data_IF_322010998388
#
_entry.id   IF_322010998388
#
_cell.length_a   1.000
_cell.length_b   1.000
_cell.length_c   1.000
_cell.angle_alpha   90.00
_cell.angle_beta   90.00
_cell.angle_gamma   90.00
#
_symmetry.space_group_name_H-M   'P 1'
#
loop_
_entity.id
_entity.type
_entity.pdbx_description
1 polymer ?
#
# COMPACT_ATOMS: atom_id res chain seq x y z
N UNK A 1 -16.06 -4.67 10.20
CA UNK A 1 -15.27 -3.90 9.30
C UNK A 1 -13.77 -4.90 9.70
N UNK A 2 -12.94 -4.41 8.89
CA UNK A 2 -11.83 -5.25 8.94
C UNK A 2 -10.39 -4.10 9.73
N UNK A 3 -10.18 -4.33 10.45
CA UNK A 3 -8.81 -3.63 11.16
C UNK A 3 -7.91 -3.50 9.95
N UNK A 4 -7.57 -1.85 10.03
CA UNK A 4 -6.01 -1.59 9.20
C UNK A 4 -5.11 -1.41 10.12
N UNK A 5 -3.66 -1.84 9.85
CA UNK A 5 -2.68 -1.46 10.24
C UNK A 5 -1.56 -1.42 9.46
N UNK A 6 -0.63 -0.34 9.76
CA UNK A 6 0.64 -0.07 9.02
C UNK A 6 1.74 -0.54 9.44
N UNK A 7 2.44 -1.28 8.83
CA UNK A 7 4.17 -1.47 9.32
C UNK A 7 4.57 0.16 9.49
N UNK A 8 5.59 0.10 10.19
CA UNK A 8 6.32 1.47 10.17
C UNK A 8 6.83 1.73 8.81
N UNK A 9 7.61 0.95 8.23
CA UNK A 9 8.34 1.40 7.27
C UNK A 9 7.10 1.56 6.01
N UNK A 10 6.01 0.95 6.22
CA UNK A 10 5.10 1.43 5.32
C UNK A 10 4.22 2.74 5.17
N UNK A 11 4.04 3.30 6.25
CA UNK A 11 3.56 4.50 6.47
C UNK A 11 4.72 5.52 6.20
N UNK A 12 6.10 4.79 6.45
CA UNK A 12 6.68 6.58 5.98
C UNK A 12 6.83 6.00 4.93
N UNK A 13 7.25 5.49 3.86
CA UNK A 13 6.75 5.24 2.66
C UNK A 13 5.60 5.99 1.95
N UNK A 14 4.16 5.72 2.72
CA UNK A 14 3.26 6.65 2.19
C UNK A 14 3.44 7.97 2.55
N UNK A 15 3.92 8.19 3.54
CA UNK A 15 3.77 9.76 3.75
C UNK A 15 5.03 10.29 2.83
N UNK A 16 6.31 9.81 2.37
CA UNK A 16 7.24 10.39 1.77
C UNK A 16 6.39 10.19 0.12
N UNK A 17 5.68 9.57 -0.62
CA UNK A 17 5.20 9.61 -1.91
C UNK A 17 4.16 10.76 -1.36
N UNK A 18 3.30 10.29 -0.97
CA UNK A 18 2.66 11.90 -0.80
C UNK A 18 2.99 13.21 -0.50
N UNK A 19 4.17 13.32 0.14
CA UNK A 19 4.66 14.97 0.11
C UNK A 19 5.87 15.00 -1.85
N UNK A 20 6.38 14.22 -1.85
CA UNK A 20 6.96 14.15 -3.32
C UNK A 20 5.56 14.60 -4.41
N UNK A 21 4.67 13.90 -4.13
CA UNK A 21 3.46 14.54 -5.39
C UNK A 21 3.36 15.76 -4.93
N UNK A 22 2.79 16.11 -3.60
CA UNK A 22 2.45 17.73 -3.64
C UNK A 22 3.38 18.59 -3.66
N UNK A 23 5.05 18.29 -3.89
CA UNK A 23 5.85 18.66 -4.39
C UNK A 23 5.66 19.41 -5.75
N UNK A 24 5.05 17.99 -6.42
CA UNK A 24 5.65 18.22 -8.12
C UNK A 24 3.92 19.24 -8.13
N UNK A 25 3.20 18.93 -7.31
CA UNK A 25 1.86 19.62 -7.89
C UNK A 25 0.76 19.88 -6.77
N UNK A 26 0.75 21.20 -6.76
CA UNK A 26 -0.73 21.52 -5.20
C UNK A 26 -1.61 20.48 -5.38
N UNK A 27 -2.18 19.69 -4.32
CA UNK A 27 -3.27 19.12 -4.47
C UNK A 27 -3.11 17.69 -4.99
N UNK A 28 -1.68 17.28 -5.37
CA UNK A 28 -1.56 16.30 -5.78
C UNK A 28 -1.11 15.07 -4.71
N UNK A 29 -0.61 15.24 -3.66
CA UNK A 29 -0.16 14.29 -2.66
C UNK A 29 -1.77 14.03 -1.98
N UNK A 30 -2.83 15.04 -2.01
CA UNK A 30 -4.26 14.21 -1.56
C UNK A 30 -4.60 13.56 -2.90
N UNK A 31 -4.68 13.44 -3.93
CA UNK A 31 -4.90 12.32 -4.45
C UNK A 31 -4.47 11.32 -4.82
N UNK A 32 -3.25 10.87 -4.32
CA UNK A 32 -2.47 9.79 -3.92
C UNK A 32 -3.05 8.76 -2.96
N UNK A 33 -2.90 10.10 -1.68
CA UNK A 33 -3.60 9.92 -0.39
C UNK A 33 -5.03 9.03 -0.60
N UNK A 34 -5.88 9.39 -0.94
CA UNK A 34 -7.06 9.38 -1.70
C UNK A 34 -7.62 7.75 -2.74
N UNK A 35 -6.36 7.81 -3.26
CA UNK A 35 -6.67 6.47 -4.17
C UNK A 35 -5.93 5.76 -3.47
N UNK A 36 -4.52 5.72 -2.64
CA UNK A 36 -4.14 4.59 -1.53
C UNK A 36 -5.73 4.02 -0.80
N UNK A 37 -6.47 4.90 -0.31
CA UNK A 37 -7.61 4.80 0.54
C UNK A 37 -8.44 3.99 0.31
N UNK A 38 -8.95 4.53 -1.10
CA UNK A 38 -9.92 3.80 -1.65
C UNK A 38 -9.53 2.40 -2.20
N UNK A 39 -8.08 1.87 -2.25
CA UNK A 39 -7.67 0.62 -2.81
C UNK A 39 -7.72 0.08 -1.46
N UNK A 40 -7.17 0.64 -0.03
CA UNK A 40 -7.56 -0.21 0.98
C UNK A 40 -8.46 -0.88 1.54
N UNK A 41 -9.90 -0.33 1.39
CA UNK A 41 -11.28 -0.03 1.34
C UNK A 41 -11.42 -1.31 0.44
N UNK A 42 -10.86 -1.13 -0.87
CA UNK A 42 -11.59 -2.70 -1.59
C UNK A 42 -10.28 -3.95 -1.03
N UNK A 43 -9.39 -3.74 -0.72
CA UNK A 43 -8.68 -5.22 0.23
C UNK A 43 -9.41 -5.35 1.43
N UNK A 44 -9.75 -4.27 2.15
CA UNK A 44 -10.60 -4.50 3.31
C UNK A 44 -11.72 -5.95 3.34
N UNK A 45 -12.74 -5.14 2.06
CA UNK A 45 -13.70 -5.75 1.11
C UNK A 45 -13.66 -7.44 0.50
N UNK A 46 -12.27 -7.10 -0.10
CA UNK A 46 -11.89 -8.90 -0.62
C UNK A 46 -10.54 -9.06 -0.75
N UNK A 47 -9.67 -9.24 0.33
CA UNK A 47 -8.56 -9.51 0.93
C UNK A 47 -7.57 -9.92 0.09
N UNK A 48 -8.71 -11.19 -0.95
CA UNK A 48 -7.85 -12.02 -1.90
C UNK A 48 -8.13 -11.95 -2.95
N UNK A 49 -7.98 -10.59 -3.34
CA UNK A 49 -8.21 -9.57 -4.69
C UNK A 49 -6.92 -9.27 -5.10
N UNK A 50 -6.25 -9.03 -4.27
CA UNK A 50 -4.84 -9.08 -4.84
C UNK A 50 -3.73 -10.26 -5.58
N UNK A 51 -3.05 -9.62 -6.05
CA UNK A 51 -1.90 -10.80 -6.55
C UNK A 51 -1.19 -11.14 -6.13
N UNK A 52 -0.97 -12.69 -5.69
CA UNK A 52 -0.04 -13.69 -4.48
C UNK A 52 1.18 -13.10 -5.25
N UNK A 53 2.22 -12.70 -4.52
CA UNK A 53 3.63 -12.70 -4.07
C UNK A 53 3.84 -13.66 -3.39
N UNK A 54 4.73 -14.22 -1.94
CA UNK A 54 5.38 -14.30 -1.57
C UNK A 54 4.67 -14.81 -0.17
N UNK A 55 4.26 -16.48 0.40
CA UNK A 55 3.86 -16.36 1.63
C UNK A 55 2.37 -15.90 1.05
N UNK A 56 2.55 -14.95 2.54
CA UNK A 56 0.96 -14.63 2.74
C UNK A 56 0.30 -13.13 2.09
N UNK A 57 1.59 -12.93 1.55
CA UNK A 57 1.24 -11.36 1.17
C UNK A 57 1.22 -11.49 -0.16
N UNK A 58 0.38 -10.16 0.03
CA UNK A 58 -0.52 -10.03 -1.65
C UNK A 58 -0.57 -8.24 -2.14
N UNK A 59 -0.60 -8.04 -3.50
CA UNK A 59 -0.26 -6.77 -4.04
C UNK A 59 -1.38 -6.24 -4.98
N UNK A 60 -1.76 -5.32 -4.72
CA UNK A 60 -2.52 -4.12 -5.28
C UNK A 60 -1.53 -3.14 -6.22
N UNK A 61 -2.17 -2.77 -7.14
CA UNK A 61 -1.54 -2.35 -8.09
C UNK A 61 -2.39 -0.41 -7.87
N UNK A 62 -1.79 0.61 -7.79
CA UNK A 62 -2.80 1.73 -8.25
C UNK A 62 -3.26 2.22 -9.46
N UNK A 63 -4.34 2.47 -9.82
CA UNK A 63 -4.51 2.91 -11.39
C UNK A 63 -3.91 3.74 -11.45
N UNK A 64 -3.43 5.10 -11.16
CA UNK A 64 -2.84 6.11 -11.98
C UNK A 64 -1.15 6.41 -10.89
N UNK A 65 -0.92 5.78 -10.06
CA UNK A 65 0.55 6.26 -9.14
C UNK A 65 1.12 5.16 -10.00
N UNK A 66 2.41 5.45 -10.00
CA UNK A 66 3.26 3.73 -10.35
C UNK A 66 3.80 3.22 -8.86
N UNK A 67 2.53 3.04 -7.86
CA UNK A 67 2.80 2.10 -6.80
C UNK A 67 2.28 0.72 -6.85
N UNK A 68 2.19 0.25 -5.57
CA UNK A 68 1.69 -1.19 -5.15
C UNK A 68 1.14 -0.90 -3.99
N UNK A 69 0.28 -1.60 -3.61
CA UNK A 69 0.08 -1.82 -1.37
C UNK A 69 0.03 -2.96 -1.52
N UNK A 70 1.36 -3.64 -0.66
CA UNK A 70 1.65 -5.07 -0.19
C UNK A 70 0.99 -5.26 0.99
N UNK A 71 -0.16 -5.98 1.71
CA UNK A 71 -0.64 -6.03 3.20
C UNK A 71 -0.93 -8.14 2.87
N UNK A 72 -0.74 -8.26 4.00
CA UNK A 72 -1.37 -9.64 4.24
C UNK A 72 -2.62 -9.63 4.88
N UNK A 73 -3.64 -10.30 4.70
CA UNK A 73 -4.75 -10.85 5.87
C UNK A 73 -4.78 -11.65 6.51
N UNK A 74 -5.11 -10.99 7.80
CA UNK A 74 -4.40 -11.89 9.46
C UNK A 74 -6.45 -11.71 9.70
N UNK A 75 -6.02 -13.01 11.04
CA UNK A 75 -7.58 -12.91 11.71
C UNK A 75 -7.35 -11.74 12.40
N UNK A 76 -6.96 -10.79 13.11
CA UNK A 76 -7.09 -9.29 13.30
C UNK A 76 -7.53 -8.43 12.38
N UNK A 77 -6.72 -8.37 10.93
CA UNK A 77 -7.38 -7.54 9.96
C UNK A 77 -6.33 -7.75 9.08
N UNK A 78 -6.09 -6.51 7.92
CA UNK A 78 -5.22 -6.24 6.94
C UNK A 78 -3.82 -5.43 7.69
N UNK A 79 -2.81 -6.02 7.43
CA UNK A 79 -1.61 -5.46 7.78
C UNK A 79 -0.95 -4.37 6.36
N UNK A 80 -1.19 -3.63 6.57
CA UNK A 80 -0.32 -3.41 4.79
C UNK A 80 1.40 -3.10 5.35
N UNK A 81 1.95 -3.88 4.83
CA UNK A 81 3.42 -3.81 4.73
C UNK A 81 4.73 -3.37 3.54
N UNK A 82 4.12 -2.58 2.71
CA UNK A 82 4.65 -1.52 2.07
C UNK A 82 4.05 -0.78 1.29
N UNK A 83 4.32 0.41 0.94
CA UNK A 83 3.77 0.98 -0.79
C UNK A 83 4.95 1.40 -1.17
N UNK A 84 4.74 0.79 -2.03
CA UNK A 84 5.92 0.24 -3.08
C UNK A 84 5.89 1.17 -4.20
N UNK A 85 7.13 1.92 -4.39
CA UNK A 85 7.10 2.25 -5.82
C UNK A 85 7.52 1.10 -7.22
N UNK A 86 6.79 0.95 -8.15
CA UNK A 86 6.93 0.03 -8.88
C UNK A 86 8.24 -0.38 -9.85
N UNK A 87 9.31 0.72 -9.47
CA UNK A 87 10.46 0.48 -10.03
C UNK A 87 11.51 0.15 -8.77
N UNK A 88 11.12 0.42 -7.33
CA UNK A 88 11.61 -0.54 -6.11
C UNK A 88 12.53 -1.55 -6.43
N UNK A 89 13.56 -1.76 -5.71
CA UNK A 89 14.41 -3.60 -6.06
C UNK A 89 13.10 -4.48 -5.66
N UNK A 90 12.80 -5.19 -6.31
CA UNK A 90 11.95 -6.31 -5.94
C UNK A 90 12.68 -7.72 -4.83
N UNK A 91 11.31 -7.47 -3.73
CA UNK A 91 11.51 -8.23 -3.02
C UNK A 91 12.47 -7.49 -1.40
N UNK A 92 12.13 -5.52 -1.52
CA UNK A 92 13.14 -4.74 -0.46
C UNK A 92 12.47 -5.07 0.82
N UNK A 93 10.91 -5.69 0.57
CA UNK A 93 10.06 -5.16 2.02
C UNK A 93 9.98 -6.96 2.70
N UNK A 94 10.52 -7.93 1.89
CA UNK A 94 10.60 -9.13 2.91
C UNK A 94 11.68 -8.79 4.12
N UNK A 95 10.76 -9.30 4.94
CA UNK A 95 11.14 -9.17 6.34
C UNK A 95 10.44 -8.66 7.20
N UNK A 96 9.47 -8.18 6.45
CA UNK A 96 8.19 -7.01 7.40
C UNK A 96 7.10 -7.65 7.56
N UNK A 97 6.46 -7.75 9.10
CA UNK A 97 5.45 -7.97 9.32
C UNK A 97 4.25 -7.52 9.81
#
# INVERSE_FOLDING_TARGET
MRQISFHRLAERELNEAALYYESESPGLGVIFLDEIERFIEDIAKNPSGGIKLRGPVRRRILRRFPYGILYSARAEGIRILAIMHLKRRPMYWVGRS
#
